data_IF_863677582549
#
_entry.id   IF_863677582549
#
_cell.length_a   1.000
_cell.length_b   1.000
_cell.length_c   1.000
_cell.angle_alpha   90.00
_cell.angle_beta   90.00
_cell.angle_gamma   90.00
#
_symmetry.space_group_name_H-M   'P 1'
#
loop_
_entity.id
_entity.type
_entity.pdbx_description
1 polymer ?
#
# COMPACT_ATOMS: atom_id res chain seq x y z
N UNK A 1 -45.81 10.12 -6.69
CA UNK A 1 -46.30 8.62 -6.88
C UNK A 1 -44.92 8.42 -5.95
N UNK A 2 -45.15 7.52 -5.03
CA UNK A 2 -44.84 7.16 -3.45
C UNK A 2 -43.93 5.52 -3.59
N UNK A 3 -43.15 5.40 -3.01
CA UNK A 3 -42.18 4.09 -2.71
C UNK A 3 -41.42 4.28 -1.72
N UNK A 4 -41.27 4.41 -0.59
CA UNK A 4 -41.09 3.27 1.02
C UNK A 4 -39.49 3.15 1.27
N UNK A 5 -38.69 4.06 2.01
CA UNK A 5 -37.48 3.90 2.41
C UNK A 5 -38.12 2.82 3.55
N UNK A 6 -37.74 1.57 3.60
CA UNK A 6 -37.71 0.34 4.57
C UNK A 6 -36.46 0.52 5.50
N UNK A 7 -36.33 0.87 6.40
CA UNK A 7 -35.12 0.67 7.64
C UNK A 7 -35.73 -0.86 8.15
N UNK A 8 -34.65 -1.80 7.96
CA UNK A 8 -34.04 -2.89 8.25
C UNK A 8 -33.58 -2.48 9.70
N UNK A 9 -34.92 -2.44 10.62
CA UNK A 9 -34.24 -2.78 12.32
C UNK A 9 -34.74 -4.24 12.62
N UNK A 10 -33.26 -4.45 12.60
CA UNK A 10 -33.58 -6.18 12.79
C UNK A 10 -34.74 -6.59 14.33
N UNK A 11 -35.26 -7.17 14.24
CA UNK A 11 -36.66 -7.65 15.58
C UNK A 11 -35.63 -8.33 16.06
N UNK A 12 -35.10 -8.67 16.90
CA UNK A 12 -34.53 -9.42 18.10
C UNK A 12 -35.39 -10.21 18.34
N UNK A 13 -36.67 -10.29 18.39
CA UNK A 13 -37.86 -11.39 18.70
C UNK A 13 -38.20 -12.60 17.59
N UNK A 14 -38.05 -12.23 16.45
CA UNK A 14 -38.26 -13.10 15.81
C UNK A 14 -37.03 -14.73 15.39
N UNK A 15 -36.07 -14.33 16.25
CA UNK A 15 -34.88 -15.28 16.99
C UNK A 15 -35.46 -16.77 17.87
N UNK A 16 -36.50 -16.33 18.56
CA UNK A 16 -37.16 -17.34 19.57
C UNK A 16 -38.12 -18.58 19.07
N UNK A 17 -38.55 -17.81 17.41
CA UNK A 17 -39.74 -19.00 17.14
C UNK A 17 -39.20 -19.66 16.48
N UNK A 18 -37.49 -20.14 15.59
CA UNK A 18 -37.41 -20.35 14.94
C UNK A 18 -36.31 -22.10 15.59
N UNK A 19 -36.16 -22.02 17.00
CA UNK A 19 -35.28 -22.16 18.17
C UNK A 19 -36.68 -23.19 18.56
N UNK A 20 -37.82 -23.10 18.46
CA UNK A 20 -39.50 -23.85 19.09
C UNK A 20 -39.33 -25.01 18.09
N UNK A 21 -38.79 -25.06 16.85
CA UNK A 21 -39.13 -25.87 15.75
C UNK A 21 -38.31 -27.03 15.55
N UNK A 22 -37.26 -27.35 16.31
CA UNK A 22 -36.16 -28.32 16.40
C UNK A 22 -36.64 -29.20 17.03
N UNK A 23 -37.80 -29.49 18.10
CA UNK A 23 -38.06 -30.43 19.21
C UNK A 23 -38.68 -31.82 18.48
N UNK A 24 -39.03 -31.46 17.43
CA UNK A 24 -40.63 -32.67 16.71
C UNK A 24 -39.94 -33.72 16.15
N UNK A 25 -38.97 -33.84 15.99
CA UNK A 25 -38.07 -34.78 14.70
C UNK A 25 -37.05 -34.79 14.87
N UNK A 26 -36.50 -36.30 15.65
CA UNK A 26 -35.73 -37.13 16.39
C UNK A 26 -35.84 -38.18 17.60
N UNK A 27 -36.79 -39.09 17.16
CA UNK A 27 -37.20 -40.52 17.71
C UNK A 27 -36.28 -41.74 16.90
N UNK A 28 -35.52 -42.01 17.67
CA UNK A 28 -34.63 -42.93 18.00
C UNK A 28 -33.08 -43.05 17.92
N UNK A 29 -31.80 -43.58 18.73
CA UNK A 29 -31.47 -44.54 18.58
C UNK A 29 -30.47 -44.34 20.25
N UNK A 30 -30.55 -44.94 20.94
CA UNK A 30 -30.19 -45.16 22.53
C UNK A 30 -28.53 -45.00 23.25
N UNK A 31 -27.71 -44.82 21.68
CA UNK A 31 -26.50 -44.39 21.78
C UNK A 31 -25.84 -43.06 21.82
N UNK A 32 -27.35 -42.20 20.97
CA UNK A 32 -26.89 -40.78 21.21
C UNK A 32 -26.68 -39.92 22.05
N UNK A 33 -27.62 -40.38 23.11
CA UNK A 33 -27.88 -39.51 24.78
C UNK A 33 -26.75 -39.52 25.32
N UNK A 34 -25.66 -40.19 25.35
CA UNK A 34 -24.81 -40.05 26.10
C UNK A 34 -23.62 -39.48 25.13
N UNK A 35 -23.17 -38.93 23.97
CA UNK A 35 -22.52 -38.28 22.77
C UNK A 35 -22.86 -37.12 23.36
N UNK A 36 -24.66 -36.85 22.77
CA UNK A 36 -25.32 -35.54 22.84
C UNK A 36 -24.87 -34.94 24.24
N UNK A 37 -24.98 -35.71 25.19
CA UNK A 37 -24.82 -35.03 26.84
C UNK A 37 -23.17 -34.66 26.62
N UNK A 38 -21.79 -35.22 26.03
CA UNK A 38 -20.58 -34.52 25.79
C UNK A 38 -20.60 -33.89 25.19
N UNK A 39 -21.35 -33.59 24.14
CA UNK A 39 -20.90 -32.49 22.72
C UNK A 39 -21.82 -31.12 23.94
N UNK A 40 -22.77 -31.34 24.22
CA UNK A 40 -23.35 -30.11 24.93
C UNK A 40 -22.65 -29.47 26.11
N UNK A 41 -21.72 -30.50 26.59
CA UNK A 41 -20.48 -29.63 28.01
C UNK A 41 -19.94 -29.09 27.56
N UNK A 42 -19.11 -29.54 26.23
CA UNK A 42 -17.94 -28.97 25.56
C UNK A 42 -18.42 -27.71 24.94
N UNK A 43 -19.79 -27.46 24.80
CA UNK A 43 -20.51 -25.94 24.09
C UNK A 43 -20.31 -25.25 25.54
N UNK A 44 -21.44 -26.01 26.35
CA UNK A 44 -20.96 -25.14 27.49
C UNK A 44 -19.71 -24.47 28.29
N UNK A 45 -18.62 -25.46 28.48
CA UNK A 45 -17.11 -24.93 28.69
C UNK A 45 -16.87 -24.20 27.74
N UNK A 46 -17.21 -24.22 26.03
CA UNK A 46 -16.78 -23.28 25.49
C UNK A 46 -17.64 -21.56 25.37
N UNK A 47 -18.69 -21.90 26.15
CA UNK A 47 -19.37 -20.69 26.15
C UNK A 47 -19.38 -20.01 28.06
N UNK A 48 -18.67 -20.35 28.42
CA UNK A 48 -17.84 -19.95 29.96
C UNK A 48 -16.75 -19.33 30.05
N UNK A 49 -15.77 -20.40 29.09
CA UNK A 49 -14.53 -19.83 29.01
C UNK A 49 -14.00 -20.64 29.27
N UNK A 50 -14.12 -21.74 30.04
CA UNK A 50 -13.65 -23.08 31.10
C UNK A 50 -12.68 -23.75 30.73
N UNK A 51 -11.41 -23.54 30.93
CA UNK A 51 -10.12 -24.49 30.09
C UNK A 51 -9.90 -25.66 30.69
N UNK A 52 -10.34 -25.81 31.98
CA UNK A 52 -10.05 -26.84 33.23
C UNK A 52 -11.24 -28.17 32.77
N UNK A 53 -12.57 -27.48 32.53
CA UNK A 53 -13.07 -28.10 31.96
C UNK A 53 -12.86 -28.69 30.37
N UNK A 54 -12.64 -28.01 29.78
CA UNK A 54 -12.00 -28.69 28.41
C UNK A 54 -10.84 -29.90 28.64
N UNK A 55 -9.95 -29.69 29.35
CA UNK A 55 -9.17 -30.58 29.46
C UNK A 55 -9.56 -32.07 30.07
N UNK A 56 -10.72 -31.51 30.84
CA UNK A 56 -11.26 -32.92 31.75
C UNK A 56 -12.35 -33.59 30.89
N UNK A 57 -12.81 -32.91 30.06
CA UNK A 57 -13.84 -33.57 28.97
C UNK A 57 -12.51 -34.12 27.61
N UNK A 58 -11.71 -33.50 27.55
CA UNK A 58 -10.72 -34.42 26.53
C UNK A 58 -9.90 -35.92 27.25
N UNK A 59 -9.88 -35.48 28.56
CA UNK A 59 -9.91 -37.11 29.25
C UNK A 59 -10.44 -38.06 29.26
N UNK A 60 -11.85 -37.63 29.27
CA UNK A 60 -13.07 -38.55 29.58
C UNK A 60 -12.87 -38.70 27.73
N UNK A 61 -13.13 -38.20 26.80
CA UNK A 61 -12.95 -38.50 25.43
C UNK A 61 -11.92 -37.66 24.70
N UNK A 62 -11.01 -38.69 24.56
CA UNK A 62 -9.44 -38.30 23.65
C UNK A 62 -9.95 -37.26 22.20
N UNK A 63 -10.99 -37.95 21.57
CA UNK A 63 -11.37 -38.21 20.21
C UNK A 63 -12.15 -36.44 20.08
N UNK A 64 -13.08 -36.42 20.76
CA UNK A 64 -14.18 -35.20 21.29
C UNK A 64 -13.93 -33.82 20.40
N UNK A 65 -12.75 -33.63 19.88
CA UNK A 65 -12.62 -32.60 18.98
C UNK A 65 -12.75 -32.70 17.47
N UNK A 66 -12.31 -34.36 17.59
CA UNK A 66 -12.50 -35.08 15.85
C UNK A 66 -13.43 -35.12 15.40
N UNK A 67 -14.81 -34.89 16.16
CA UNK A 67 -16.38 -35.13 15.71
C UNK A 67 -16.40 -33.89 14.95
N UNK A 68 -15.88 -32.87 15.11
CA UNK A 68 -16.67 -31.24 14.49
C UNK A 68 -16.04 -31.64 13.12
N UNK A 69 -15.20 -32.21 12.70
CA UNK A 69 -14.24 -32.10 11.68
C UNK A 69 -15.13 -32.89 10.49
N UNK A 70 -15.61 -34.27 11.07
CA UNK A 70 -17.01 -35.19 10.57
C UNK A 70 -17.66 -34.49 9.67
N UNK A 71 -18.56 -33.50 10.43
CA UNK A 71 -19.67 -32.66 10.33
C UNK A 71 -19.16 -31.72 9.25
N UNK A 72 -20.05 -31.50 8.33
CA UNK A 72 -19.44 -30.50 7.04
C UNK A 72 -19.89 -29.03 7.35
N UNK A 73 -21.33 -28.74 8.11
CA UNK A 73 -21.58 -27.59 8.90
C UNK A 73 -21.97 -28.08 10.16
N UNK A 74 -21.14 -27.56 11.04
CA UNK A 74 -21.82 -27.50 12.58
C UNK A 74 -21.32 -26.45 13.23
N UNK A 75 -21.81 -25.92 14.61
CA UNK A 75 -21.77 -24.90 15.50
C UNK A 75 -20.71 -25.21 16.38
N UNK A 76 -19.13 -25.06 16.10
CA UNK A 76 -18.26 -25.51 16.90
C UNK A 76 -18.02 -25.22 18.17
N UNK A 77 -17.09 -26.06 19.51
CA UNK A 77 -16.87 -25.03 20.47
C UNK A 77 -15.97 -23.63 20.05
N UNK A 78 -15.48 -23.51 19.18
CA UNK A 78 -14.67 -22.27 18.72
C UNK A 78 -15.19 -21.39 18.17
N UNK A 79 -16.65 -21.48 17.34
CA UNK A 79 -17.93 -20.96 17.27
C UNK A 79 -18.72 -19.80 18.33
N UNK A 80 -18.72 -21.27 18.87
CA UNK A 80 -19.14 -20.21 20.86
C UNK A 80 -18.45 -19.25 21.36
N UNK A 81 -17.34 -20.13 21.67
CA UNK A 81 -16.18 -19.02 22.21
C UNK A 81 -15.98 -17.68 21.42
N UNK A 82 -15.72 -17.91 20.51
CA UNK A 82 -15.13 -16.98 19.56
C UNK A 82 -16.76 -15.82 19.78
N UNK A 83 -18.31 -15.92 19.36
CA UNK A 83 -19.59 -14.94 19.65
C UNK A 83 -18.94 -14.65 21.31
N UNK A 84 -19.10 -15.49 22.24
CA UNK A 84 -19.04 -15.16 23.27
C UNK A 84 -17.72 -14.00 23.93
N UNK A 85 -16.84 -14.15 22.96
CA UNK A 85 -15.67 -13.56 23.53
C UNK A 85 -14.40 -14.10 24.25
N UNK A 86 -15.28 -15.38 24.92
CA UNK A 86 -13.43 -16.30 25.22
C UNK A 86 -12.41 -16.50 24.67
N UNK A 87 -11.38 -15.75 24.69
CA UNK A 87 -9.94 -15.59 24.04
C UNK A 87 -8.90 -16.32 24.16
N UNK A 88 -9.20 -16.88 25.57
CA UNK A 88 -8.01 -17.51 26.18
C UNK A 88 -8.11 -19.11 25.49
N UNK A 89 -9.88 -19.44 25.85
CA UNK A 89 -10.19 -20.44 25.81
C UNK A 89 -10.45 -20.62 23.97
N UNK A 90 -10.44 -19.84 23.24
CA UNK A 90 -10.29 -19.66 21.62
C UNK A 90 -9.38 -20.46 21.31
N UNK A 91 -8.20 -19.17 21.90
CA UNK A 91 -7.00 -19.30 21.78
C UNK A 91 -6.15 -20.92 21.67
N UNK A 92 -6.78 -21.53 23.09
CA UNK A 92 -6.09 -22.66 23.50
C UNK A 92 -6.63 -23.74 22.26
N UNK A 93 -7.94 -23.85 22.04
CA UNK A 93 -8.33 -24.79 21.14
C UNK A 93 -8.62 -24.42 19.95
N UNK A 94 -7.77 -23.33 19.19
CA UNK A 94 -7.08 -23.19 18.23
C UNK A 94 -6.08 -23.76 18.22
N UNK A 95 -5.17 -23.90 19.52
CA UNK A 95 -3.93 -24.42 19.55
C UNK A 95 -4.05 -26.09 19.61
N UNK A 96 -4.59 -26.65 20.10
CA UNK A 96 -5.32 -27.87 20.27
C UNK A 96 -5.95 -28.63 18.88
N UNK A 97 -6.74 -27.64 18.04
CA UNK A 97 -7.30 -28.41 16.73
C UNK A 97 -7.67 -27.32 16.08
N UNK A 98 -6.76 -26.83 15.29
CA UNK A 98 -6.50 -25.49 14.25
C UNK A 98 -7.67 -25.76 13.25
N UNK A 99 -7.86 -27.34 12.72
CA UNK A 99 -9.11 -27.24 11.65
C UNK A 99 -10.29 -26.62 11.89
N UNK A 100 -10.48 -26.33 13.41
CA UNK A 100 -12.10 -26.04 13.58
C UNK A 100 -11.78 -23.95 13.21
N UNK A 101 -10.74 -23.20 12.98
CA UNK A 101 -10.79 -22.21 12.81
C UNK A 101 -11.29 -22.15 11.40
N UNK A 102 -10.93 -22.81 10.89
CA UNK A 102 -11.70 -22.74 9.13
C UNK A 102 -13.32 -23.23 8.91
N UNK A 103 -13.67 -23.95 9.72
CA UNK A 103 -15.08 -24.45 9.37
C UNK A 103 -15.92 -23.36 9.49
N UNK A 104 -17.33 -23.53 8.75
CA UNK A 104 -18.45 -22.98 8.92
C UNK A 104 -19.54 -23.27 9.61
N UNK A 105 -20.00 -22.56 10.42
CA UNK A 105 -21.18 -22.97 10.89
C UNK A 105 -22.84 -22.77 10.32
N UNK A 106 -23.52 -23.56 10.89
CA UNK A 106 -25.40 -23.69 9.93
C UNK A 106 -25.48 -22.37 9.14
N UNK A 107 -24.74 -21.13 9.93
CA UNK A 107 -25.58 -19.55 9.10
C UNK A 107 -24.25 -19.52 8.24
N UNK A 108 -23.15 -20.51 8.00
CA UNK A 108 -22.60 -20.14 6.99
C UNK A 108 -20.92 -18.89 7.66
N UNK A 109 -20.75 -18.81 8.92
CA UNK A 109 -19.99 -17.97 9.43
C UNK A 109 -18.87 -18.54 10.02
N UNK A 110 -17.90 -18.55 10.08
CA UNK A 110 -16.26 -18.91 10.85
C UNK A 110 -16.24 -18.50 12.01
N UNK A 111 -15.66 -18.94 12.98
CA UNK A 111 -15.06 -18.27 14.33
C UNK A 111 -14.82 -17.02 14.40
N UNK A 112 -14.17 -16.46 13.22
CA UNK A 112 -13.60 -15.21 13.00
C UNK A 112 -14.78 -14.21 12.61
N UNK A 113 -15.83 -14.86 11.66
CA UNK A 113 -16.87 -14.03 11.43
C UNK A 113 -17.36 -13.50 12.74
N UNK A 114 -17.89 -14.54 13.59
CA UNK A 114 -18.69 -14.22 14.69
C UNK A 114 -18.08 -13.19 15.91
N UNK A 115 -17.06 -13.62 15.97
CA UNK A 115 -16.09 -12.73 16.86
C UNK A 115 -16.20 -11.30 16.30
N UNK A 116 -16.18 -10.73 14.68
CA UNK A 116 -15.82 -9.50 14.32
C UNK A 116 -17.46 -9.23 14.24
N UNK A 117 -18.17 -10.01 14.40
CA UNK A 117 -19.51 -9.21 14.33
C UNK A 117 -19.99 -9.07 15.56
N UNK A 118 -19.14 -9.42 16.25
CA UNK A 118 -19.76 -9.60 18.23
C UNK A 118 -18.25 -8.44 19.34
N UNK A 119 -17.50 -7.73 17.98
CA UNK A 119 -16.16 -6.93 18.16
C UNK A 119 -15.59 -7.26 18.95
N UNK A 120 -15.21 -8.38 19.38
CA UNK A 120 -14.11 -9.43 20.00
C UNK A 120 -13.19 -8.87 19.36
N UNK A 121 -12.12 -7.52 19.06
CA UNK A 121 -11.32 -7.31 18.28
C UNK A 121 -9.69 -7.83 18.85
N UNK A 122 -9.64 -7.94 19.97
CA UNK A 122 -8.38 -8.98 20.95
C UNK A 122 -8.41 -10.41 20.88
N UNK A 123 -9.54 -11.57 20.62
CA UNK A 123 -10.00 -12.26 20.22
C UNK A 123 -9.12 -12.57 18.39
N UNK A 124 -9.72 -11.33 17.57
CA UNK A 124 -9.36 -11.58 16.36
C UNK A 124 -8.05 -11.44 15.90
N UNK A 125 -7.38 -10.40 16.57
CA UNK A 125 -5.76 -9.80 16.89
C UNK A 125 -5.01 -11.38 17.13
N UNK A 126 -5.90 -12.27 18.09
CA UNK A 126 -4.99 -13.89 18.31
C UNK A 126 -5.35 -14.30 17.08
N UNK A 127 -6.21 -14.73 16.59
CA UNK A 127 -6.40 -15.45 15.14
C UNK A 127 -5.57 -15.31 14.16
N UNK A 128 -5.50 -14.09 14.04
CA UNK A 128 -4.77 -13.36 12.49
C UNK A 128 -3.06 -13.51 13.30
N UNK A 129 -2.32 -13.65 14.26
CA UNK A 129 -1.25 -14.03 14.64
C UNK A 129 -1.12 -15.41 14.91
N UNK A 130 -2.14 -16.71 14.91
CA UNK A 130 -1.74 -17.85 14.81
C UNK A 130 -2.31 -18.24 13.70
N UNK A 131 -3.27 -18.24 12.73
CA UNK A 131 -3.09 -18.42 11.64
C UNK A 131 -3.82 -17.36 10.38
N UNK A 132 -2.32 -16.27 9.65
CA UNK A 132 -2.87 -15.52 8.92
C UNK A 132 -3.79 -15.83 7.55
N UNK A 133 -3.92 -17.16 7.03
CA UNK A 133 -4.56 -17.27 5.81
C UNK A 133 -6.34 -17.11 6.55
N UNK A 134 -6.66 -17.19 7.99
CA UNK A 134 -8.09 -16.60 8.13
C UNK A 134 -8.91 -15.67 7.82
N UNK A 135 -8.07 -14.22 7.47
CA UNK A 135 -8.70 -13.14 6.89
C UNK A 135 -9.32 -13.57 5.61
N UNK A 136 -8.75 -14.72 4.88
CA UNK A 136 -9.02 -15.34 3.35
C UNK A 136 -10.15 -15.91 3.58
N UNK A 137 -10.79 -15.95 4.95
CA UNK A 137 -12.20 -17.17 4.94
C UNK A 137 -13.51 -16.94 4.18
N UNK A 138 -13.79 -17.40 3.76
CA UNK A 138 -15.10 -16.79 2.67
C UNK A 138 -16.18 -17.50 3.65
N UNK A 139 -17.01 -16.49 4.35
CA UNK A 139 -18.27 -16.98 4.96
C UNK A 139 -19.44 -16.96 3.99
N UNK A 140 -20.49 -16.59 4.12
CA UNK A 140 -21.99 -16.59 3.87
C UNK A 140 -21.55 -15.54 2.57
N UNK A 141 -22.27 -15.69 1.26
CA UNK A 141 -21.85 -14.91 0.62
C UNK A 141 -20.73 -14.46 -0.15
N UNK A 142 -19.32 -15.67 0.28
CA UNK A 142 -18.18 -15.29 0.05
C UNK A 142 -17.45 -14.12 0.23
N UNK A 143 -18.30 -13.45 1.43
CA UNK A 143 -17.87 -12.25 2.34
C UNK A 143 -16.54 -12.84 3.56
N UNK A 144 -15.34 -12.36 3.08
CA UNK A 144 -14.18 -12.08 4.09
C UNK A 144 -14.38 -11.63 5.21
N UNK A 145 -13.13 -12.23 6.41
CA UNK A 145 -12.94 -11.27 7.50
C UNK A 145 -12.45 -9.54 6.93
N UNK A 146 -11.66 -9.20 5.98
CA UNK A 146 -11.31 -8.23 5.46
C UNK A 146 -12.60 -7.34 4.96
N UNK A 147 -13.57 -8.03 4.20
CA UNK A 147 -14.64 -7.14 4.33
C UNK A 147 -15.43 -6.91 5.45
N UNK A 148 -15.45 -7.61 5.76
CA UNK A 148 -16.29 -7.34 7.01
C UNK A 148 -15.48 -5.87 7.89
N UNK A 149 -14.65 -5.94 8.49
CA UNK A 149 -13.67 -5.12 8.62
C UNK A 149 -13.49 -3.62 8.26
N UNK A 150 -13.70 -3.87 6.74
CA UNK A 150 -13.79 -2.58 5.91
C UNK A 150 -15.29 -2.19 5.78
N UNK A 151 -15.98 -2.67 6.19
CA UNK A 151 -17.73 -2.11 6.11
C UNK A 151 -18.03 -1.69 8.41
N UNK A 152 -16.99 -2.37 8.50
CA UNK A 152 -16.73 -1.57 9.94
C UNK A 152 -16.11 -0.33 10.57
N UNK A 153 -15.34 -0.07 9.62
CA UNK A 153 -14.63 1.19 9.35
C UNK A 153 -13.30 1.08 10.09
N UNK A 154 -12.88 -0.06 11.03
CA UNK A 154 -12.08 -0.41 11.60
C UNK A 154 -10.78 -0.52 10.60
N UNK A 155 -9.67 0.95 11.40
CA UNK A 155 -8.54 1.44 10.24
C UNK A 155 -7.68 0.76 10.32
N UNK A 156 -7.48 0.36 11.97
CA UNK A 156 -6.37 -0.28 12.43
C UNK A 156 -6.53 -1.81 12.22
N UNK A 157 -7.38 -2.28 12.50
CA UNK A 157 -7.79 -3.39 11.86
C UNK A 157 -7.55 -4.12 10.53
N UNK A 158 -7.83 -3.35 9.64
CA UNK A 158 -7.56 -3.39 8.59
C UNK A 158 -6.26 -3.74 7.93
N UNK A 159 -5.57 -2.58 8.81
CA UNK A 159 -4.49 -1.89 8.24
C UNK A 159 -3.26 -3.55 8.77
N UNK A 160 -3.92 -4.07 9.89
CA UNK A 160 -2.87 -5.42 10.38
C UNK A 160 -3.56 -6.28 9.47
N UNK A 161 -4.46 -6.84 8.84
CA UNK A 161 -5.03 -7.51 8.25
C UNK A 161 -4.35 -7.50 6.68
N UNK A 162 -4.00 -6.81 6.24
CA UNK A 162 -3.48 -6.27 5.08
C UNK A 162 -2.68 -6.46 4.72
N UNK A 163 -1.54 -6.31 5.92
CA UNK A 163 -0.56 -6.44 6.46
C UNK A 163 0.29 -8.08 6.87
N UNK A 164 -0.70 -8.92 7.55
CA UNK A 164 -0.74 -10.00 7.67
C UNK A 164 -1.27 -11.13 6.04
N UNK A 165 -1.91 -10.87 5.20
CA UNK A 165 -2.08 -11.19 4.10
C UNK A 165 -2.96 -10.08 3.02
N UNK A 166 -1.79 -9.80 2.46
CA UNK A 166 -1.64 -9.00 1.38
C UNK A 166 -2.47 -9.42 0.48
N UNK A 167 -2.51 -10.88 -0.04
CA UNK A 167 -3.81 -11.01 -1.00
C UNK A 167 -4.94 -11.02 -0.86
N UNK A 168 -5.28 -10.56 0.41
CA UNK A 168 -6.59 -10.75 0.64
C UNK A 168 -7.52 -9.90 -0.21
N UNK A 169 -6.67 -8.64 -0.59
CA UNK A 169 -7.14 -7.74 -0.94
C UNK A 169 -7.84 -7.78 -2.27
N UNK A 170 -7.51 -8.78 -3.02
CA UNK A 170 -8.20 -9.53 -4.08
C UNK A 170 -9.66 -10.49 -4.08
N UNK A 171 -9.94 -10.62 -2.73
CA UNK A 171 -10.93 -11.49 -2.59
C UNK A 171 -11.97 -10.83 -3.06
N UNK A 172 -12.92 -11.14 -3.62
CA UNK A 172 -14.69 -10.55 -3.96
C UNK A 172 -15.69 -11.08 -3.29
N UNK A 173 -16.63 -10.89 -2.82
CA UNK A 173 -18.34 -11.23 -2.30
C UNK A 173 -18.86 -11.63 -3.45
N UNK A 174 -19.75 -12.54 -3.45
CA UNK A 174 -21.04 -13.19 -4.03
C UNK A 174 -21.21 -12.00 -5.34
N UNK A 175 -21.07 -11.00 -4.72
CA UNK A 175 -21.64 -9.47 -5.88
C UNK A 175 -20.42 -9.23 -6.67
N UNK A 176 -19.08 -9.61 -6.31
CA UNK A 176 -18.30 -8.83 -7.19
C UNK A 176 -17.75 -7.73 -6.35
N UNK A 177 -17.98 -7.76 -4.92
CA UNK A 177 -17.37 -6.09 -4.61
C UNK A 177 -16.34 -6.69 -3.33
N UNK A 178 -15.49 -5.65 -4.30
CA UNK A 178 -13.83 -5.36 -3.64
C UNK A 178 -14.20 -5.14 -2.08
N UNK A 179 -13.13 -4.97 -1.41
CA UNK A 179 -13.14 -4.25 0.19
C UNK A 179 -13.20 -2.85 -0.23
N UNK A 180 -13.03 -2.63 -0.95
CA UNK A 180 -13.08 -1.06 -1.74
C UNK A 180 -14.56 -0.96 -1.81
N UNK A 181 -15.10 -1.34 -2.44
CA UNK A 181 -16.61 -1.38 -2.34
C UNK A 181 -17.36 -1.38 -1.90
N UNK A 182 -17.20 -2.69 -0.50
CA UNK A 182 -17.65 -2.49 0.76
C UNK A 182 -17.42 -1.38 1.76
N UNK A 183 -16.31 -0.72 1.96
CA UNK A 183 -15.83 0.38 2.91
C UNK A 183 -16.76 1.68 2.08
N UNK A 184 -16.78 1.75 0.82
CA UNK A 184 -17.71 3.26 0.09
C UNK A 184 -18.53 3.15 0.39
N UNK A 185 -19.76 2.03 -0.04
CA UNK A 185 -20.91 1.64 0.17
C UNK A 185 -21.48 2.18 1.76
N UNK A 186 -20.44 1.68 2.82
CA UNK A 186 -20.83 1.77 4.02
C UNK A 186 -20.12 3.26 4.85
N UNK A 187 -19.93 4.10 3.86
CA UNK A 187 -19.19 5.30 4.18
C UNK A 187 -18.36 5.69 4.91
N UNK A 188 -17.59 4.38 5.18
CA UNK A 188 -16.48 3.95 5.37
C UNK A 188 -15.34 4.84 5.25
N UNK A 189 -14.98 6.20 5.37
CA UNK A 189 -13.97 7.07 4.54
C UNK A 189 -12.37 6.58 5.19
N UNK A 190 -12.34 6.35 6.74
CA UNK A 190 -10.87 6.08 6.59
C UNK A 190 -11.07 4.34 6.56
N UNK A 191 -11.09 3.65 6.48
CA UNK A 191 -11.11 2.73 5.57
C UNK A 191 -10.43 2.47 4.21
N UNK A 192 -11.49 3.60 3.72
CA UNK A 192 -10.96 3.80 2.11
C UNK A 192 -9.79 4.29 1.98
N UNK A 193 -9.93 5.12 3.13
CA UNK A 193 -8.41 5.65 2.92
C UNK A 193 -6.84 5.12 3.05
N UNK A 194 -7.14 4.05 4.03
CA UNK A 194 -6.30 2.86 4.13
C UNK A 194 -6.05 2.11 3.03
N UNK A 195 -7.14 1.46 2.44
CA UNK A 195 -7.14 0.61 1.10
C UNK A 195 -7.15 1.40 0.10
N UNK A 196 -6.93 2.28 -0.10
CA UNK A 196 -6.51 3.39 -1.47
C UNK A 196 -5.11 3.32 -1.05
N UNK A 197 -4.10 3.67 0.06
CA UNK A 197 -3.06 3.88 0.45
C UNK A 197 -1.97 2.41 0.42
N UNK A 198 -3.05 1.42 1.02
CA UNK A 198 -2.11 0.07 0.57
C UNK A 198 -2.52 -0.21 -0.98
N UNK A 199 -3.69 0.06 -2.04
CA UNK A 199 -3.27 -0.18 -3.31
C UNK A 199 -2.47 0.15 -3.87
N UNK A 200 -1.71 1.24 -3.85
CA UNK A 200 -0.71 2.76 -4.31
C UNK A 200 0.46 1.82 -4.20
N UNK A 201 0.72 1.28 -3.10
CA UNK A 201 1.83 0.83 -2.23
C UNK A 201 2.32 -0.79 -2.66
N UNK A 202 1.03 -1.44 -3.28
CA UNK A 202 1.19 -3.16 -3.74
C UNK A 202 1.39 -3.00 -5.02
N UNK A 203 1.04 -1.80 -5.93
CA UNK A 203 0.64 -1.10 -7.49
C UNK A 203 -0.40 -2.13 -7.95
N UNK A 204 -1.32 -2.46 -7.35
CA UNK A 204 -2.57 -3.16 -7.54
C UNK A 204 -4.11 -2.48 -7.94
N UNK A 205 -4.02 -0.95 -8.07
CA UNK A 205 -4.87 0.33 -8.38
C UNK A 205 -5.58 -0.07 -9.20
N UNK A 206 -5.66 -1.22 -10.35
CA UNK A 206 -6.46 -2.21 -10.83
C UNK A 206 -7.69 -2.51 -10.61
N UNK A 207 -7.67 -2.57 -9.08
CA UNK A 207 -9.04 -3.44 -8.19
C UNK A 207 -9.66 -2.39 -8.44
N UNK A 208 -9.60 -0.91 -8.40
CA UNK A 208 -10.56 0.06 -8.35
C UNK A 208 -11.09 0.42 -9.72
N UNK A 209 -10.64 -0.15 -10.93
CA UNK A 209 -11.19 -0.36 -12.03
C UNK A 209 -12.36 -1.64 -12.06
N UNK A 210 -12.27 -2.46 -11.20
CA UNK A 210 -12.98 -3.91 -11.16
C UNK A 210 -14.45 -3.41 -10.98
N UNK A 211 -15.58 -4.35 -11.46
CA UNK A 211 -16.92 -4.00 -11.79
C UNK A 211 -17.69 -4.67 -10.27
N UNK A 212 -18.70 -4.70 -9.53
CA UNK A 212 -19.57 -5.38 -8.96
C UNK A 212 -20.37 -5.98 -9.75
N UNK A 213 -21.30 -6.38 -9.18
CA UNK A 213 -22.71 -7.76 -10.08
C UNK A 213 -23.37 -6.89 -11.00
N UNK A 214 -23.65 -5.39 -10.61
CA UNK A 214 -24.61 -3.98 -11.66
C UNK A 214 -23.48 -3.85 -12.49
N UNK A 215 -22.27 -4.18 -12.38
CA UNK A 215 -21.27 -3.44 -13.75
C UNK A 215 -20.84 -2.01 -12.72
N UNK A 216 -21.09 -1.66 -11.52
CA UNK A 216 -20.52 -0.72 -10.67
C UNK A 216 -19.24 -0.81 -10.55
N UNK A 217 -18.46 0.25 -10.69
CA UNK A 217 -16.90 0.51 -10.42
C UNK A 217 -16.78 1.09 -8.81
N UNK A 218 -16.05 1.26 -7.97
CA UNK A 218 -16.18 2.00 -6.69
C UNK A 218 -16.59 3.69 -6.79
N UNK A 219 -16.23 4.05 -8.32
CA UNK A 219 -16.23 5.79 -8.54
C UNK A 219 -17.97 5.58 -9.12
N UNK A 220 -18.97 4.60 -9.34
CA UNK A 220 -19.99 4.72 -9.80
C UNK A 220 -20.76 4.86 -8.44
N UNK A 221 -20.34 3.70 -7.48
CA UNK A 221 -20.86 4.26 -6.24
C UNK A 221 -20.81 5.12 -5.46
N UNK A 222 -19.16 5.52 -5.43
CA UNK A 222 -19.52 7.12 -4.87
C UNK A 222 -19.52 8.15 -5.33
N UNK A 223 -19.86 8.13 -7.10
CA UNK A 223 -20.81 9.18 -6.94
C UNK A 223 -22.75 9.04 -6.83
N UNK A 224 -23.13 7.54 -6.53
CA UNK A 224 -24.78 7.53 -6.27
C UNK A 224 -24.77 7.52 -5.23
N UNK A 225 -23.63 7.73 -3.95
CA UNK A 225 -23.87 8.25 -2.55
C UNK A 225 -23.01 9.54 -2.52
N UNK A 226 -23.10 10.50 -3.45
CA UNK A 226 -22.39 11.60 -3.26
C UNK A 226 -21.11 11.84 -2.34
N UNK A 227 -20.46 11.10 -1.85
CA UNK A 227 -19.51 10.72 -1.01
C UNK A 227 -17.90 11.87 -1.61
N UNK A 228 -18.38 12.95 -1.68
CA UNK A 228 -17.32 14.51 -2.53
C UNK A 228 -15.72 13.83 -2.29
N UNK A 229 -15.60 13.54 -0.71
CA UNK A 229 -14.20 13.44 -0.55
C UNK A 229 -13.47 12.21 -1.08
N UNK A 230 -14.65 10.97 -1.75
CA UNK A 230 -13.88 9.55 -2.21
C UNK A 230 -13.95 9.79 -3.77
N UNK A 231 -14.85 10.78 -4.12
CA UNK A 231 -14.62 11.18 -5.25
C UNK A 231 -13.80 11.71 -5.98
N UNK A 232 -13.15 13.10 -4.79
CA UNK A 232 -11.64 13.78 -5.28
C UNK A 232 -10.58 12.88 -5.58
N UNK A 233 -10.76 11.98 -4.35
CA UNK A 233 -9.42 11.34 -4.26
C UNK A 233 -9.51 10.01 -5.55
N UNK A 234 -10.52 9.84 -6.07
CA UNK A 234 -10.31 8.65 -6.92
C UNK A 234 -10.34 9.14 -8.71
N UNK A 235 -10.50 10.39 -8.32
CA UNK A 235 -10.55 11.33 -9.95
C UNK A 235 -8.85 10.73 -10.84
N UNK A 236 -8.54 10.79 -9.94
CA UNK A 236 -6.57 10.65 -10.32
C UNK A 236 -6.44 9.42 -10.67
N UNK A 237 -6.92 8.34 -10.24
CA UNK A 237 -6.37 7.06 -10.28
C UNK A 237 -7.72 6.29 -11.19
N UNK A 238 -8.89 6.82 -11.18
CA UNK A 238 -9.04 5.62 -11.75
C UNK A 238 -10.04 5.64 -12.89
N UNK A 239 -10.61 5.05 -14.26
CA UNK A 239 -11.50 5.42 -15.33
C UNK A 239 -12.51 6.00 -15.41
N UNK A 240 -12.96 7.04 -15.67
CA UNK A 240 -13.72 8.07 -15.67
C UNK A 240 -14.64 7.56 -16.42
N UNK A 241 -14.66 7.24 -17.46
CA UNK A 241 -15.47 6.55 -18.68
C UNK A 241 -15.68 5.43 -18.51
N UNK A 242 -15.86 4.64 -17.60
CA UNK A 242 -16.17 3.62 -17.58
C UNK A 242 -17.92 2.90 -17.56
N UNK A 243 -18.50 2.22 -17.98
CA UNK A 243 -19.97 2.21 -17.85
C UNK A 243 -20.43 0.90 -16.91
N UNK A 244 -21.53 1.17 -16.21
CA UNK A 244 -22.02 0.14 -15.80
C UNK A 244 -23.43 -0.73 -16.60
N UNK A 245 -23.96 -1.90 -16.04
CA UNK A 245 -24.48 -2.51 -16.57
C UNK A 245 -25.75 -1.76 -17.77
N UNK A 246 -26.26 -0.62 -16.40
CA UNK A 246 -27.05 0.66 -17.25
C UNK A 246 -26.34 1.29 -18.21
N UNK A 247 -25.12 1.30 -19.00
CA UNK A 247 -24.79 2.15 -19.86
C UNK A 247 -24.38 3.37 -19.47
N UNK A 248 -24.51 3.83 -18.24
CA UNK A 248 -24.52 4.94 -17.47
C UNK A 248 -22.65 5.18 -16.61
N UNK A 249 -22.45 6.58 -17.56
CA UNK A 249 -21.00 6.62 -16.46
C UNK A 249 -21.45 7.19 -14.85
N UNK A 250 -20.18 7.10 -14.02
CA UNK A 250 -20.40 7.57 -12.94
C UNK A 250 -20.56 8.95 -12.83
N UNK A 251 -20.28 9.74 -13.95
CA UNK A 251 -20.84 11.02 -14.13
C UNK A 251 -22.47 11.51 -14.35
N UNK A 252 -23.08 11.08 -15.03
CA UNK A 252 -23.82 10.92 -15.56
C UNK A 252 -25.04 10.25 -14.25
N UNK A 253 -24.82 10.06 -13.41
CA UNK A 253 -25.00 9.11 -11.88
C UNK A 253 -25.37 10.51 -11.10
N UNK A 254 -24.10 11.23 -11.26
CA UNK A 254 -23.80 12.41 -10.47
C UNK A 254 -24.85 13.52 -11.13
N UNK A 255 -25.01 13.48 -12.52
CA UNK A 255 -25.97 14.51 -13.06
C UNK A 255 -27.33 14.53 -12.98
N UNK A 256 -27.85 13.43 -12.95
CA UNK A 256 -29.05 12.59 -12.64
C UNK A 256 -29.25 13.22 -10.96
N UNK A 257 -28.80 13.21 -10.41
CA UNK A 257 -28.88 13.83 -8.64
C UNK A 257 -29.40 14.78 -8.75
N UNK A 258 -29.45 15.77 -9.67
CA UNK A 258 -29.41 17.68 -9.66
C UNK A 258 -30.91 17.92 -9.38
N UNK A 259 -31.52 17.50 -8.17
CA UNK A 259 -32.97 18.40 -7.65
C UNK A 259 -32.17 18.85 -6.31
N UNK A 260 -32.86 20.16 -6.01
CA UNK A 260 -32.37 20.91 -5.24
C UNK A 260 -32.91 20.47 -3.51
N UNK A 261 -31.26 19.62 -3.24
CA UNK A 261 -31.64 19.84 -1.91
C UNK A 261 -29.78 20.04 -1.37
N UNK A 262 -28.94 20.66 -0.75
CA UNK A 262 -27.95 21.00 -0.18
C UNK A 262 -26.97 21.81 -0.85
N UNK A 263 -26.62 23.09 -1.39
CA UNK A 263 -25.89 24.16 -1.75
C UNK A 263 -24.53 24.11 -0.86
N UNK A 264 -23.60 23.10 -0.78
CA UNK A 264 -22.18 23.10 -0.41
C UNK A 264 -21.35 21.94 -0.97
N UNK A 265 -20.94 22.29 -2.17
CA UNK A 265 -19.89 21.21 -2.70
C UNK A 265 -18.66 22.39 -3.23
N UNK A 266 -18.78 23.56 -3.04
CA UNK A 266 -17.97 24.33 -3.96
C UNK A 266 -17.22 25.69 -3.36
N UNK A 267 -17.48 25.94 -1.64
CA UNK A 267 -16.42 26.20 -0.96
C UNK A 267 -16.06 25.20 0.13
N UNK A 268 -14.74 24.48 0.27
CA UNK A 268 -13.61 23.76 1.20
C UNK A 268 -12.34 23.72 1.00
N UNK A 269 -11.67 24.65 0.79
CA UNK A 269 -10.43 24.87 0.26
C UNK A 269 -9.81 25.40 0.44
N UNK A 270 -9.82 25.15 2.23
CA UNK A 270 -8.70 26.16 2.80
C UNK A 270 -8.83 25.40 4.29
N UNK A 271 -7.84 24.47 4.73
CA UNK A 271 -7.26 23.99 5.40
C UNK A 271 -6.21 22.87 5.94
N UNK A 272 -5.05 23.84 4.65
CA UNK A 272 -3.87 23.39 4.72
C UNK A 272 -3.10 24.16 6.01
N UNK A 273 -3.72 24.03 7.19
CA UNK A 273 -2.57 24.43 8.58
C UNK A 273 -3.13 23.60 9.62
N UNK A 274 -3.10 22.64 9.37
CA UNK A 274 -2.95 21.70 10.77
C UNK A 274 -2.40 20.56 10.36
N UNK A 275 -0.79 20.65 10.49
CA UNK A 275 -0.34 19.60 10.42
C UNK A 275 1.49 20.30 10.57
N UNK A 276 1.58 20.73 11.90
CA UNK A 276 2.31 21.10 13.04
C UNK A 276 2.02 20.62 14.19
N UNK A 277 2.98 19.83 14.77
CA UNK A 277 2.84 18.90 16.24
C UNK A 277 1.38 18.11 16.65
N UNK A 278 1.88 16.70 16.37
CA UNK A 278 1.88 15.73 17.28
C UNK A 278 3.44 14.68 16.93
N UNK A 279 4.29 14.93 17.94
CA UNK A 279 5.75 13.72 17.85
C UNK A 279 4.84 12.37 18.49
N UNK A 280 3.91 11.87 18.36
CA UNK A 280 3.91 10.65 19.04
C UNK A 280 4.05 9.87 17.87
N UNK A 281 4.51 8.45 18.49
CA UNK A 281 4.12 7.29 17.68
C UNK A 281 2.73 7.18 16.69
N UNK A 282 3.18 6.87 15.25
CA UNK A 282 1.93 6.74 14.11
C UNK A 282 1.69 5.77 13.88
N UNK A 283 0.45 5.16 14.08
CA UNK A 283 0.15 3.50 13.86
C UNK A 283 -0.08 3.61 12.30
N UNK A 284 -0.08 2.04 11.77
CA UNK A 284 -0.06 1.63 10.68
C UNK A 284 -1.01 1.84 9.69
N UNK A 285 -2.70 2.11 10.08
CA UNK A 285 -3.13 2.59 9.38
C UNK A 285 -3.18 4.28 9.11
N UNK A 286 -2.41 5.29 10.18
CA UNK A 286 -2.11 6.55 9.65
C UNK A 286 -0.87 6.56 8.61
N UNK A 287 -0.12 5.52 8.43
CA UNK A 287 0.95 5.22 7.55
C UNK A 287 0.50 5.42 6.17
N UNK A 288 -0.50 4.43 5.88
CA UNK A 288 -1.31 4.30 4.78
C UNK A 288 -2.04 5.28 4.36
N UNK A 289 -3.06 5.56 5.10
CA UNK A 289 -4.07 6.91 4.99
C UNK A 289 -3.37 7.89 4.73
N UNK A 290 -1.65 8.20 4.33
CA UNK A 290 -0.57 9.40 4.24
C UNK A 290 -0.48 9.06 2.24
N UNK A 291 -0.08 10.22 1.90
CA UNK A 291 0.13 10.31 0.39
C UNK A 291 1.40 10.09 0.51
N UNK A 292 1.58 9.05 -0.88
CA UNK A 292 3.42 8.70 -1.24
C UNK A 292 4.21 8.91 -1.04
N UNK A 293 5.31 8.78 -0.57
CA UNK A 293 6.86 9.91 0.07
C UNK A 293 7.42 9.98 -1.61
N UNK A 294 7.99 10.91 -1.61
CA UNK A 294 8.86 10.55 -2.91
C UNK A 294 9.87 9.28 -3.36
N UNK A 295 10.32 8.49 -2.20
CA UNK A 295 10.52 6.88 -1.91
C UNK A 295 9.94 5.74 -2.40
N UNK A 296 8.25 6.22 -1.98
CA UNK A 296 7.24 5.13 -2.70
C UNK A 296 7.30 5.48 -4.11
N UNK A 297 6.85 6.71 -4.47
CA UNK A 297 6.78 7.05 -5.90
C UNK A 297 7.78 6.37 -6.70
N UNK A 298 9.16 6.99 -6.61
CA UNK A 298 10.59 5.89 -6.96
C UNK A 298 9.85 4.48 -7.02
N UNK A 299 10.23 4.13 -6.08
CA UNK A 299 9.91 2.53 -6.35
C UNK A 299 8.58 2.51 -6.62
N UNK A 300 7.28 3.12 -7.17
CA UNK A 300 6.60 2.66 -7.75
C UNK A 300 6.62 2.84 -9.11
N UNK A 301 7.02 4.27 -9.61
CA UNK A 301 8.06 3.95 -11.11
C UNK A 301 8.80 2.95 -11.42
N UNK A 302 9.97 2.77 -10.56
CA UNK A 302 10.76 1.20 -10.92
C UNK A 302 10.09 -0.02 -10.91
N UNK A 303 8.75 0.04 -10.57
CA UNK A 303 7.87 -1.27 -10.03
C UNK A 303 8.54 -1.95 -8.45
N UNK A 304 9.74 -1.63 -7.87
CA UNK A 304 10.13 -2.09 -6.42
C UNK A 304 8.96 -1.92 -5.56
N UNK A 305 7.98 -2.51 -5.71
CA UNK A 305 6.98 -2.62 -4.50
C UNK A 305 7.43 -3.48 -3.64
N UNK A 306 7.66 -2.68 -2.77
CA UNK A 306 8.60 -3.71 -1.73
C UNK A 306 7.97 -4.58 -0.44
N UNK A 307 5.97 -4.68 -0.78
CA UNK A 307 5.03 -5.28 0.22
C UNK A 307 3.67 -6.50 -0.55
N UNK A 308 4.44 -7.07 -1.82
CA UNK A 308 4.14 -7.46 -2.52
C UNK A 308 4.45 -8.61 -3.23
N UNK A 309 6.43 -8.75 -3.31
CA UNK A 309 6.41 -9.77 -4.36
C UNK A 309 7.61 -11.14 -3.78
N UNK A 310 6.40 -12.20 -3.28
CA UNK A 310 7.35 -13.32 -3.14
C UNK A 310 7.83 -13.70 -4.84
N UNK A 311 9.05 -14.08 -4.69
CA UNK A 311 10.19 -14.53 -5.30
C UNK A 311 10.29 -14.00 -6.99
N UNK A 312 9.34 -14.47 -8.00
CA UNK A 312 9.71 -14.55 -9.02
C UNK A 312 9.80 -12.70 -9.99
N UNK A 313 8.61 -12.30 -9.55
CA UNK A 313 8.75 -10.25 -9.92
C UNK A 313 9.47 -9.88 -9.47
N UNK A 314 10.67 -10.16 -8.53
CA UNK A 314 11.27 -9.31 -8.01
C UNK A 314 12.91 -9.56 -9.02
N UNK A 315 13.01 -11.12 -8.98
CA UNK A 315 14.08 -11.29 -10.04
C UNK A 315 13.92 -10.61 -11.58
N UNK A 316 12.64 -10.23 -11.62
CA UNK A 316 13.07 -9.56 -13.22
C UNK A 316 13.34 -8.34 -12.94
N UNK A 317 12.40 -7.52 -11.90
CA UNK A 317 12.93 -5.92 -11.71
C UNK A 317 14.26 -5.85 -11.08
N UNK A 318 14.82 -6.79 -10.35
CA UNK A 318 16.10 -6.85 -10.11
C UNK A 318 17.27 -6.81 -11.83
N UNK A 319 16.92 -7.63 -12.57
CA UNK A 319 17.98 -7.69 -13.65
C UNK A 319 17.40 -6.35 -14.58
N UNK A 320 15.98 -5.84 -14.89
CA UNK A 320 15.92 -4.46 -15.17
C UNK A 320 16.73 -3.57 -14.86
N UNK A 321 16.84 -2.87 -13.45
CA UNK A 321 17.46 -1.87 -12.58
C UNK A 321 19.10 -2.05 -13.24
N UNK A 322 19.32 -3.59 -12.70
CA UNK A 322 20.76 -4.16 -12.67
C UNK A 322 21.34 -3.16 -13.98
N UNK A 323 20.56 -3.38 -15.21
CA UNK A 323 20.91 -3.37 -16.46
C UNK A 323 20.89 -1.47 -16.63
N UNK A 324 19.62 -0.92 -16.46
CA UNK A 324 19.46 0.44 -16.42
C UNK A 324 20.86 1.32 -15.52
N UNK A 325 21.21 0.80 -14.33
CA UNK A 325 22.22 1.04 -13.94
C UNK A 325 23.89 0.78 -14.60
N UNK A 326 23.77 0.23 -15.53
CA UNK A 326 25.08 -0.35 -16.16
C UNK A 326 25.04 0.59 -17.54
N UNK A 327 23.86 0.73 -17.91
CA UNK A 327 23.80 1.81 -19.26
C UNK A 327 23.56 3.19 -18.84
N UNK A 328 23.53 4.01 -17.23
CA UNK A 328 23.66 5.07 -16.80
C UNK A 328 25.09 5.20 -16.65
N UNK A 329 25.88 3.91 -15.77
CA UNK A 329 27.11 4.45 -16.01
C UNK A 329 27.97 4.42 -16.96
N UNK A 330 27.63 3.71 -17.96
CA UNK A 330 28.37 3.56 -19.30
C UNK A 330 28.24 5.28 -19.83
N UNK A 331 27.13 5.88 -19.74
CA UNK A 331 27.17 7.33 -20.15
C UNK A 331 28.02 8.30 -19.26
N UNK A 332 27.91 8.65 -17.82
CA UNK A 332 28.26 8.72 -17.29
C UNK A 332 30.47 8.61 -17.34
N UNK A 333 30.56 7.48 -17.52
CA UNK A 333 31.91 7.19 -17.92
C UNK A 333 32.28 7.99 -19.10
N UNK A 334 31.33 7.73 -19.99
CA UNK A 334 31.42 8.42 -21.61
C UNK A 334 31.42 9.94 -21.75
N UNK A 335 30.90 10.35 -21.06
CA UNK A 335 30.39 11.85 -20.84
C UNK A 335 31.83 13.13 -20.05
N UNK A 336 32.41 11.57 -19.67
CA UNK A 336 33.42 11.67 -18.23
C UNK A 336 34.57 11.90 -18.74
N UNK A 337 34.93 11.15 -19.85
CA UNK A 337 36.30 11.07 -20.90
C UNK A 337 36.15 12.16 -22.09
N UNK A 338 34.94 12.46 -22.44
CA UNK A 338 34.66 13.35 -23.36
C UNK A 338 34.84 14.77 -23.33
N UNK A 339 34.57 15.23 -22.00
CA UNK A 339 34.95 15.83 -20.91
C UNK A 339 36.48 16.90 -20.78
N UNK A 340 36.95 15.61 -20.68
CA UNK A 340 38.74 15.99 -20.43
C UNK A 340 39.66 15.93 -22.12
N UNK A 341 39.05 15.08 -22.91
CA UNK A 341 39.14 15.16 -24.20
C UNK A 341 38.10 16.30 -25.55
N UNK A 342 37.74 17.23 -24.96
CA UNK A 342 36.78 17.49 -26.34
C UNK A 342 36.87 17.59 -27.48
N UNK A 343 36.26 17.42 -28.44
CA UNK A 343 36.51 17.67 -30.25
C UNK A 343 37.38 18.73 -30.46
N UNK A 344 38.33 18.04 -30.98
CA UNK A 344 39.35 19.58 -31.58
C UNK A 344 40.80 19.19 -30.25
N UNK A 345 40.52 18.60 -28.99
CA UNK A 345 41.38 18.69 -28.05
C UNK A 345 42.06 20.18 -27.63
N UNK A 346 42.99 19.90 -27.07
CA UNK A 346 43.06 21.41 -26.06
C UNK A 346 44.76 21.72 -26.44
N UNK A 347 45.06 23.33 -25.82
CA UNK A 347 46.15 23.82 -26.60
C UNK A 347 46.93 23.39 -25.57
N UNK A 348 48.39 22.83 -26.57
CA UNK A 348 49.57 21.87 -25.04
C UNK A 348 50.50 23.41 -25.71
N UNK A 349 50.55 24.79 -25.90
CA UNK A 349 51.87 25.18 -25.57
C UNK A 349 50.88 26.71 -25.25
N UNK A 350 51.42 27.99 -24.64
CA UNK A 350 50.93 28.99 -24.17
C UNK A 350 51.10 30.11 -25.65
N UNK A 351 50.31 30.79 -25.87
CA UNK A 351 50.64 31.71 -27.59
C UNK A 351 50.88 33.11 -26.65
N UNK A 352 51.66 33.37 -26.78
CA UNK A 352 52.45 34.85 -26.37
C UNK A 352 52.50 35.90 -27.18
N UNK A 353 52.58 35.90 -28.32
CA UNK A 353 52.76 36.37 -29.31
C UNK A 353 51.78 37.61 -30.02
N UNK A 354 52.11 38.77 -29.52
CA UNK A 354 50.95 40.02 -29.83
C UNK A 354 51.21 40.45 -30.95
N UNK A 355 50.88 39.92 -31.99
CA UNK A 355 50.73 40.08 -33.33
C UNK A 355 49.62 39.30 -33.70
N UNK A 356 49.10 38.16 -33.27
CA UNK A 356 47.95 37.12 -33.23
C UNK A 356 46.88 37.27 -32.35
N UNK A 357 45.98 38.31 -33.03
CA UNK A 357 44.52 38.47 -32.72
C UNK A 357 43.92 37.23 -31.57
N UNK A 358 44.41 35.90 -31.57
CA UNK A 358 43.76 35.52 -30.48
C UNK A 358 45.06 34.41 -29.37
N UNK A 359 45.31 35.03 -27.97
CA UNK A 359 45.91 34.94 -27.24
C UNK A 359 45.63 33.74 -26.95
N UNK A 360 46.05 32.06 -26.59
CA UNK A 360 45.44 30.83 -25.64
C UNK A 360 46.24 30.83 -24.81
N UNK A 361 45.48 30.12 -23.51
CA UNK A 361 46.23 29.23 -22.59
C UNK A 361 46.02 28.20 -22.99
N UNK A 362 47.41 27.46 -22.65
CA UNK A 362 47.78 25.67 -22.41
C UNK A 362 46.60 24.88 -21.48
N UNK A 363 46.01 23.95 -21.86
CA UNK A 363 44.50 23.40 -21.40
C UNK A 363 43.43 24.05 -21.78
N UNK A 364 43.47 25.04 -22.57
CA UNK A 364 42.09 25.28 -23.26
C UNK A 364 41.57 24.90 -24.40
N UNK A 365 40.38 24.62 -24.20
CA UNK A 365 40.23 24.08 -25.46
C UNK A 365 40.22 24.46 -26.81
N UNK A 366 40.83 23.92 -28.43
CA UNK A 366 41.01 24.59 -29.41
C UNK A 366 39.43 24.96 -30.07
N UNK A 367 38.22 24.76 -29.81
CA UNK A 367 36.84 25.28 -30.28
C UNK A 367 36.89 26.27 -30.20
N UNK A 368 35.92 27.03 -31.31
CA UNK A 368 35.31 28.60 -30.55
C UNK A 368 34.26 28.40 -29.26
N UNK A 369 34.46 30.00 -28.79
CA UNK A 369 33.34 29.52 -27.48
C UNK A 369 31.97 29.13 -27.62
N UNK A 370 31.38 29.65 -28.29
CA UNK A 370 30.13 28.94 -28.70
C UNK A 370 29.47 27.51 -28.93
N UNK A 371 30.56 26.64 -29.91
CA UNK A 371 30.75 25.58 -29.94
C UNK A 371 31.27 24.69 -28.68
N UNK A 372 31.87 25.31 -27.92
CA UNK A 372 32.37 24.88 -26.62
C UNK A 372 31.59 24.84 -25.79
N UNK A 373 30.47 26.19 -25.56
CA UNK A 373 29.41 26.50 -24.23
C UNK A 373 28.34 25.26 -25.09
N UNK A 374 27.87 24.65 -26.30
CA UNK A 374 27.07 23.99 -27.08
C UNK A 374 27.50 22.54 -26.41
N UNK A 375 28.67 22.15 -26.55
CA UNK A 375 29.21 21.10 -26.26
C UNK A 375 29.27 20.73 -24.61
N UNK A 376 29.36 21.55 -24.28
CA UNK A 376 29.53 21.22 -22.73
C UNK A 376 28.42 21.46 -22.19
N UNK A 377 27.39 21.89 -22.22
CA UNK A 377 25.87 22.21 -22.08
C UNK A 377 25.32 20.86 -22.51
N UNK A 378 25.29 20.11 -23.63
CA UNK A 378 25.00 18.75 -23.73
C UNK A 378 25.49 17.72 -23.44
N UNK A 379 26.56 17.49 -23.26
CA UNK A 379 27.87 16.38 -22.13
C UNK A 379 27.09 16.86 -20.59
N UNK A 380 27.05 18.48 -20.35
CA UNK A 380 26.92 18.30 -19.19
C UNK A 380 25.22 17.71 -18.57
N UNK A 381 24.50 17.99 -19.32
CA UNK A 381 23.21 17.28 -19.11
C UNK A 381 22.69 15.77 -19.29
N UNK A 382 23.55 15.64 -20.37
CA UNK A 382 23.73 13.89 -19.95
C UNK A 382 24.14 13.01 -19.34
N UNK A 383 25.48 13.61 -18.68
CA UNK A 383 26.18 13.93 -17.33
C UNK A 383 25.33 13.50 -16.16
N UNK A 384 24.86 14.49 -15.94
CA UNK A 384 23.53 15.09 -14.58
C UNK A 384 22.27 14.23 -14.81
N UNK A 385 21.73 14.08 -15.75
CA UNK A 385 20.89 12.70 -16.03
C UNK A 385 21.44 11.76 -15.47
N UNK A 386 22.24 11.51 -16.17
CA UNK A 386 22.57 9.80 -15.85
C UNK A 386 23.08 9.84 -14.03
N UNK A 387 24.12 10.99 -13.97
CA UNK A 387 24.25 10.52 -12.59
C UNK A 387 22.79 10.63 -11.63
N UNK A 388 21.87 11.20 -11.94
CA UNK A 388 20.51 11.32 -11.25
C UNK A 388 20.06 9.99 -11.05
N UNK A 389 20.03 9.18 -12.55
CA UNK A 389 19.40 7.86 -12.29
C UNK A 389 20.26 6.88 -11.49
N UNK A 390 21.90 7.04 -11.39
CA UNK A 390 22.33 6.38 -10.22
C UNK A 390 22.05 6.53 -9.07
N UNK A 391 21.72 8.05 -8.60
CA UNK A 391 21.63 8.22 -7.49
C UNK A 391 20.19 7.95 -6.74
N UNK A 392 18.91 7.96 -7.93
CA UNK A 392 17.96 7.32 -7.50
C UNK A 392 18.07 5.96 -7.27
N UNK A 393 18.68 4.87 -8.49
CA UNK A 393 18.78 3.70 -8.03
C UNK A 393 19.51 3.11 -6.84
N UNK A 394 20.47 3.50 -6.16
CA UNK A 394 21.61 3.35 -5.11
C UNK A 394 20.68 3.80 -3.85
N UNK A 395 19.93 4.46 -3.86
CA UNK A 395 19.31 5.16 -2.42
C UNK A 395 18.61 3.66 -2.10
N UNK A 396 19.22 3.54 -0.97
CA UNK A 396 18.50 2.20 -0.19
C UNK A 396 19.04 0.72 -0.35
N UNK A 397 20.77 0.91 -0.73
CA UNK A 397 21.23 -0.26 -0.77
C UNK A 397 22.09 -0.36 0.27
N UNK A 398 22.89 -1.38 0.88
CA UNK A 398 23.92 -1.05 2.09
C UNK A 398 24.58 -0.23 1.19
N UNK A 399 25.42 0.69 2.31
CA UNK A 399 26.61 1.45 1.76
C UNK A 399 26.73 2.31 0.82
N UNK A 400 25.21 2.83 0.91
CA UNK A 400 24.55 3.76 -0.45
C UNK A 400 25.25 5.27 -0.13
N UNK A 401 25.49 5.59 1.15
CA UNK A 401 26.20 6.65 1.90
C UNK A 401 27.20 7.09 1.37
N UNK A 402 28.47 6.03 1.06
CA UNK A 402 29.66 6.26 0.23
C UNK A 402 29.77 6.19 -0.57
N UNK A 403 28.75 5.76 -1.50
CA UNK A 403 28.72 5.83 -2.92
C UNK A 403 28.15 7.17 -3.42
N UNK A 404 27.28 7.75 -2.40
CA UNK A 404 26.47 9.09 -2.79
C UNK A 404 27.46 10.04 -2.18
N UNK A 405 28.58 9.93 -1.23
CA UNK A 405 29.54 10.58 -1.02
C UNK A 405 30.36 10.82 -2.57
N UNK A 406 30.92 9.43 -2.89
CA UNK A 406 31.92 9.03 -4.28
C UNK A 406 31.41 10.00 -5.73
N UNK A 407 30.17 9.87 -5.47
CA UNK A 407 29.71 10.48 -6.91
C UNK A 407 29.20 12.30 -6.64
N UNK A 408 29.64 12.22 -5.40
CA UNK A 408 29.70 14.34 -5.31
C UNK A 408 30.86 14.17 -5.44
N UNK A 409 32.05 13.78 -4.77
CA UNK A 409 33.05 14.41 -5.65
C UNK A 409 33.16 13.87 -6.81
N UNK A 410 33.03 13.14 -7.47
CA UNK A 410 33.19 13.27 -8.87
C UNK A 410 32.38 14.00 -9.66
N UNK A 411 31.37 14.64 -9.42
CA UNK A 411 30.64 15.91 -9.95
C UNK A 411 31.44 17.14 -9.36
N UNK A 412 32.17 17.22 -8.88
CA UNK A 412 32.60 18.24 -8.13
C UNK A 412 34.10 18.28 -8.86
N UNK A 413 34.83 17.29 -9.55
CA UNK A 413 36.03 17.02 -10.02
C UNK A 413 35.84 17.47 -11.37
N UNK A 414 34.70 16.90 -11.94
CA UNK A 414 34.44 17.18 -13.42
C UNK A 414 33.99 18.78 -13.42
N UNK A 415 33.55 19.34 -12.61
CA UNK A 415 33.34 20.83 -13.20
C UNK A 415 34.26 21.43 -12.88
N UNK A 416 35.04 20.77 -11.91
CA UNK A 416 36.54 21.79 -11.78
C UNK A 416 37.35 21.47 -13.24
N UNK A 417 36.89 20.38 -14.06
CA UNK A 417 37.67 20.09 -14.99
C UNK A 417 37.15 21.26 -16.35
N UNK A 418 35.72 21.27 -16.06
CA UNK A 418 35.04 22.30 -16.98
C UNK A 418 35.27 23.82 -16.66
N UNK A 419 35.81 24.49 -16.01
CA UNK A 419 36.22 25.44 -15.26
C UNK A 419 37.37 25.70 -15.43
N UNK A 420 37.89 24.65 -15.89
CA UNK A 420 39.50 24.86 -16.26
C UNK A 420 39.74 24.84 -17.78
N UNK A 421 39.21 23.82 -18.66
CA UNK A 421 39.61 24.05 -19.96
C UNK A 421 38.61 24.99 -21.04
N UNK A 422 37.48 25.13 -20.48
CA UNK A 422 36.66 26.38 -21.03
C UNK A 422 37.78 27.34 -21.27
N UNK A 423 37.32 27.88 -22.51
CA UNK A 423 38.11 29.36 -23.29
C UNK A 423 37.65 30.76 -22.88
N UNK A 424 38.90 31.04 -22.37
CA UNK A 424 38.65 32.45 -21.67
C UNK A 424 38.33 33.68 -23.11
N UNK A 425 37.31 34.26 -23.24
CA UNK A 425 37.40 34.93 -24.22
C UNK A 425 37.78 36.65 -23.49
N UNK A 426 37.77 38.16 -23.44
CA UNK A 426 37.96 39.12 -23.18
C UNK A 426 36.97 39.74 -23.39
N UNK A 427 35.83 39.49 -23.81
CA UNK A 427 34.08 39.87 -24.03
C UNK A 427 33.28 39.68 -22.78
N UNK A 428 33.38 41.01 -22.02
CA UNK A 428 32.17 41.09 -20.78
C UNK A 428 31.37 39.78 -21.11
N UNK A 429 30.58 39.94 -21.96
CA UNK A 429 29.35 39.08 -22.35
C UNK A 429 28.93 37.73 -22.50
N UNK A 430 30.96 37.43 -22.83
CA UNK A 430 30.64 35.72 -22.64
C UNK A 430 31.39 35.48 -21.67
N UNK A 431 32.00 35.99 -20.70
CA UNK A 431 32.91 35.99 -19.80
C UNK A 431 31.55 35.98 -18.43
N UNK A 432 30.75 36.67 -18.64
CA UNK A 432 29.37 36.37 -18.07
C UNK A 432 28.57 35.28 -18.44
N UNK A 433 28.53 34.99 -19.38
CA UNK A 433 27.92 33.62 -19.85
C UNK A 433 28.24 32.19 -18.79
N UNK A 434 29.55 32.12 -19.09
CA UNK A 434 30.38 31.44 -18.74
C UNK A 434 30.55 30.80 -17.14
N UNK A 435 30.18 31.82 -16.64
CA UNK A 435 29.96 31.87 -14.89
C UNK A 435 28.78 32.09 -15.00
N UNK A 436 27.58 32.13 -15.38
CA UNK A 436 26.09 31.94 -15.11
C UNK A 436 25.89 30.41 -15.74
N UNK A 437 27.03 29.69 -16.49
CA UNK A 437 26.65 28.10 -16.73
C UNK A 437 27.11 27.40 -15.41
N UNK A 438 28.62 27.34 -15.33
CA UNK A 438 29.40 27.72 -13.95
C UNK A 438 28.18 27.26 -13.12
N UNK A 439 27.94 28.79 -12.46
CA UNK A 439 27.02 28.72 -11.50
C UNK A 439 25.69 27.84 -11.53
N UNK A 440 25.02 27.33 -12.38
CA UNK A 440 23.48 27.30 -12.84
C UNK A 440 24.19 25.68 -13.02
N UNK A 441 24.72 25.22 -13.60
CA UNK A 441 25.47 23.48 -12.98
C UNK A 441 25.77 23.44 -11.48
N UNK A 442 26.46 24.10 -10.58
CA UNK A 442 26.48 23.95 -9.15
C UNK A 442 25.26 23.68 -8.55
N UNK A 443 24.10 24.37 -8.85
CA UNK A 443 23.21 24.80 -8.49
C UNK A 443 22.45 23.49 -8.75
N UNK A 444 22.37 23.23 -9.74
CA UNK A 444 21.91 22.12 -10.57
C UNK A 444 22.38 20.57 -9.46
N UNK A 445 23.34 20.63 -9.28
CA UNK A 445 24.08 19.08 -8.62
C UNK A 445 24.05 19.39 -7.13
N UNK A 446 23.74 20.45 -6.51
CA UNK A 446 23.54 21.18 -5.07
C UNK A 446 21.74 20.63 -4.63
N UNK A 447 21.24 21.08 -5.85
CA UNK A 447 19.48 20.71 -5.74
C UNK A 447 19.10 19.32 -5.62
N UNK A 448 20.06 18.57 -6.67
CA UNK A 448 19.67 17.16 -6.61
C UNK A 448 20.11 15.93 -5.80
N UNK A 449 21.56 16.57 -5.27
CA UNK A 449 21.94 15.57 -3.95
C UNK A 449 21.32 16.41 -2.70
N UNK A 450 20.75 17.22 -2.86
CA UNK A 450 20.01 17.80 -1.42
C UNK A 450 18.06 17.42 -1.45
N UNK A 451 17.88 17.09 -2.69
CA UNK A 451 16.38 16.68 -2.52
C UNK A 451 16.20 15.03 -2.38
N UNK A 452 17.29 14.19 -2.96
CA UNK A 452 17.23 13.33 -2.86
C UNK A 452 17.93 12.49 -1.66
N UNK A 453 18.58 12.90 -1.13
CA UNK A 453 18.73 13.11 0.29
C UNK A 453 17.90 13.32 1.30
N UNK A 454 17.54 14.83 1.19
CA UNK A 454 16.30 15.08 2.42
C UNK A 454 14.83 14.21 2.25
N UNK A 455 14.62 13.24 0.91
CA UNK A 455 13.44 12.64 0.60
C UNK A 455 14.07 11.40 0.98
N UNK A 456 15.07 10.97 1.00
CA UNK A 456 15.13 9.38 1.79
C UNK A 456 15.09 9.69 3.64
N UNK A 457 15.40 10.92 4.07
CA UNK A 457 15.67 10.91 5.64
C UNK A 457 14.43 11.25 5.85
N UNK A 458 13.51 11.53 5.50
CA UNK A 458 12.08 12.06 5.53
C UNK A 458 11.24 10.47 5.22
N UNK A 459 11.57 9.18 4.39
CA UNK A 459 11.17 8.71 4.40
C UNK A 459 11.35 7.35 5.52
N UNK A 460 12.65 7.78 5.19
CA UNK A 460 13.21 6.84 6.22
C UNK A 460 12.63 7.40 7.87
N UNK A 461 12.38 8.45 8.12
CA UNK A 461 12.30 8.72 9.52
C UNK A 461 10.55 8.71 9.65
N UNK A 462 9.57 8.68 8.55
CA UNK A 462 8.39 8.14 8.90
C UNK A 462 8.54 6.32 8.94
N UNK A 463 9.28 6.01 8.00
CA UNK A 463 8.67 3.89 8.59
C UNK A 463 9.52 3.96 9.70
N UNK A 464 10.36 4.50 10.62
CA UNK A 464 11.05 4.39 12.01
C UNK A 464 10.12 4.74 13.00
N UNK A 465 8.50 5.64 12.14
CA UNK A 465 8.10 6.06 13.47
C UNK A 465 6.50 5.15 13.62
N UNK A 466 6.66 4.38 12.86
CA UNK A 466 5.37 3.21 12.65
C UNK A 466 5.63 2.47 14.04
N UNK A 467 5.12 2.01 14.27
CA UNK A 467 4.53 1.29 15.48
C UNK A 467 4.27 -0.18 14.66
N UNK A 468 5.31 -0.49 13.65
CA UNK A 468 4.35 -1.94 13.18
C UNK A 468 4.46 -2.80 14.11
N UNK A 469 3.08 -3.68 14.49
CA UNK A 469 2.54 -4.49 15.49
C UNK A 469 4.01 -5.55 15.82
N UNK A 470 5.09 -5.64 16.39
CA UNK A 470 6.16 -6.48 16.25
C UNK A 470 6.08 -7.66 16.85
N UNK A 471 4.81 -8.21 16.90
CA UNK A 471 3.92 -9.61 17.79
C UNK A 471 3.18 -10.31 16.80
N UNK A 472 3.11 -10.16 15.37
CA UNK A 472 2.68 -10.65 14.01
C UNK A 472 3.45 -11.14 13.11
N UNK A 473 4.73 -11.15 13.56
CA UNK A 473 5.85 -11.33 12.00
C UNK A 473 6.97 -12.30 12.44
N UNK A 474 6.74 -13.06 14.02
CA UNK A 474 8.06 -13.81 13.91
C UNK A 474 7.38 -15.05 14.45
N UNK A 475 7.17 -16.07 12.89
CA UNK A 475 7.44 -17.23 12.15
C UNK A 475 7.90 -17.34 11.06
#
# INVERSE_FOLDING_TARGET
>A
MTSEAMSIVVNVTSLSNVVAQEKNLNGSSSTSTQDENIHEKIKKAAQDGDIERLYELIAEDPNILGHFDEVPFCETPLHIAAGKGKTHFAMELMTLKPSLASKLNVSGFSPMHLALLNNHTRMVRGFVALDSSLVRIKGRGRVTPLHHVARMGDAELLSEFLFACPSSIEDLTIKCETAVHVAVKNHQLMAFKVLMGWLKRVNKEEILDWKDEDGNTVFHIAASINHTEVIKSLRKTVKLKAKNLDGKTAMDILQNYQSPCFPKGRRLLRSVKERLLSGSTMTLAEYLRKNLTFMEKRNKFLGMSNLSSIGERSLKTSKRNDAILIVAVLIVTATYQVGFSPPGGVWQENSSNSTAHNVHHAGQMTMSFNMALFFLAFNGVAFLSSLYVIMVLIIGLPMWKLIYCSVAVLSVAMLASYAAIFPTRDGQLEGISAIIFIMAFRLTIATMLCATFVAFTIDKCRRHRVDFPASCFSS
#
